data_IF_347891622193
#
_entry.id   IF_347891622193
#
_cell.length_a   1.000
_cell.length_b   1.000
_cell.length_c   1.000
_cell.angle_alpha   90.00
_cell.angle_beta   90.00
_cell.angle_gamma   90.00
#
_symmetry.space_group_name_H-M   'P 1'
#
loop_
_entity.id
_entity.type
_entity.pdbx_description
1 polymer ?
#
# COMPACT_ATOMS: atom_id res chain seq x y z
N UNK A 1 -5.53 -15.92 -18.96
CA UNK A 1 -6.60 -14.58 -18.60
C UNK A 1 -7.54 -15.44 -17.17
N UNK A 2 -7.62 -17.10 -16.96
CA UNK A 2 -8.35 -17.35 -16.13
C UNK A 2 -8.07 -17.29 -14.56
N UNK A 3 -6.71 -17.44 -14.52
CA UNK A 3 -5.92 -17.36 -13.13
C UNK A 3 -6.38 -16.05 -12.55
N UNK A 4 -6.72 -14.99 -12.97
CA UNK A 4 -6.94 -13.38 -12.45
C UNK A 4 -8.68 -13.58 -11.97
N UNK A 5 -9.37 -13.82 -12.96
CA UNK A 5 -10.74 -13.66 -12.34
C UNK A 5 -11.06 -14.68 -11.19
N UNK A 6 -10.52 -15.74 -11.43
CA UNK A 6 -10.72 -16.39 -10.11
C UNK A 6 -10.13 -15.87 -8.38
N UNK A 7 -8.88 -15.04 -8.80
CA UNK A 7 -7.99 -14.41 -7.89
C UNK A 7 -9.02 -13.31 -7.47
N UNK A 8 -9.35 -12.88 -8.68
CA UNK A 8 -10.63 -11.27 -7.98
C UNK A 8 -12.33 -12.06 -7.66
N UNK A 9 -12.77 -12.94 -7.79
CA UNK A 9 -14.02 -13.47 -7.17
C UNK A 9 -13.60 -14.00 -5.92
N UNK A 10 -11.91 -14.71 -5.79
CA UNK A 10 -12.29 -15.14 -4.45
C UNK A 10 -12.15 -14.05 -3.64
N UNK A 11 -11.41 -12.76 -3.80
CA UNK A 11 -10.92 -11.80 -3.02
C UNK A 11 -12.08 -10.98 -2.69
N UNK A 12 -13.16 -10.71 -3.29
CA UNK A 12 -14.41 -10.49 -3.35
C UNK A 12 -15.29 -11.09 -2.16
N UNK A 13 -15.39 -12.68 -2.55
CA UNK A 13 -16.34 -13.00 -1.71
C UNK A 13 -15.23 -13.34 -0.27
N UNK A 14 -14.11 -13.10 0.18
CA UNK A 14 -13.81 -12.88 1.10
C UNK A 14 -13.80 -11.85 1.74
N UNK A 15 -14.10 -10.35 1.20
CA UNK A 15 -14.61 -9.25 1.51
C UNK A 15 -15.32 -8.87 2.04
N UNK A 16 -16.47 -9.92 1.13
CA UNK A 16 -18.03 -9.60 1.40
C UNK A 16 -18.35 -10.52 2.75
N UNK A 17 -17.37 -11.90 3.00
CA UNK A 17 -17.63 -12.45 4.25
C UNK A 17 -16.45 -11.09 5.75
N UNK A 18 -16.03 -11.22 5.17
CA UNK A 18 -15.20 -9.58 6.09
C UNK A 18 -15.74 -8.71 6.53
N UNK A 19 -17.20 -8.32 5.92
CA UNK A 19 -17.93 -7.29 5.84
C UNK A 19 -16.91 -5.84 5.92
N UNK A 20 -16.01 -6.07 4.86
CA UNK A 20 -15.82 -4.97 4.30
C UNK A 20 -16.69 -3.77 3.31
N UNK A 21 -17.06 -3.00 3.59
CA UNK A 21 -17.86 -1.91 2.56
C UNK A 21 -17.63 -1.71 1.61
N UNK A 22 -16.07 -2.13 0.84
CA UNK A 22 -15.92 -1.91 -0.31
C UNK A 22 -15.03 -3.27 -1.20
N UNK A 23 -15.38 -2.97 -2.53
CA UNK A 23 -15.13 -4.44 -3.02
C UNK A 23 -13.10 -4.61 -2.88
N UNK A 24 -12.78 -5.66 -2.03
CA UNK A 24 -11.43 -6.29 -2.31
C UNK A 24 -10.92 -6.35 -3.42
N UNK A 25 -9.99 -6.09 -4.10
CA UNK A 25 -9.42 -6.32 -5.24
C UNK A 25 -7.89 -6.31 -4.81
N UNK A 26 -7.19 -7.10 -6.02
CA UNK A 26 -5.75 -7.08 -5.64
C UNK A 26 -4.71 -5.82 -6.06
N UNK A 27 -5.67 -4.91 -6.50
CA UNK A 27 -5.07 -3.74 -6.46
C UNK A 27 -5.25 -2.84 -5.16
N UNK A 28 -6.38 -2.87 -4.63
CA UNK A 28 -7.00 -2.66 -3.25
C UNK A 28 -5.70 -3.08 -2.39
N UNK A 29 -5.44 -4.37 -2.22
CA UNK A 29 -4.41 -5.42 -1.20
C UNK A 29 -2.90 -4.70 -1.45
N UNK A 30 -2.37 -4.30 -2.71
CA UNK A 30 -1.33 -3.46 -3.19
C UNK A 30 -1.35 -2.37 -2.44
N UNK A 31 -2.07 -1.40 -2.42
CA UNK A 31 -2.24 -0.36 -2.07
C UNK A 31 -2.09 -0.19 -0.78
N UNK A 32 -2.87 -0.85 -0.21
CA UNK A 32 -2.83 -1.01 1.45
C UNK A 32 -1.73 -1.36 1.80
N UNK A 33 -0.75 -2.57 1.39
CA UNK A 33 0.48 -2.48 1.99
C UNK A 33 1.39 -1.74 1.73
N UNK A 34 1.18 -0.66 0.53
CA UNK A 34 2.23 0.74 0.10
C UNK A 34 2.03 0.75 1.33
N UNK A 35 0.40 1.79 1.15
CA UNK A 35 0.57 2.64 2.65
C UNK A 35 0.56 2.75 3.76
N UNK A 36 0.50 0.91 4.35
CA UNK A 36 0.73 0.65 5.66
C UNK A 36 2.85 1.00 5.66
N UNK A 37 3.32 0.65 4.71
CA UNK A 37 4.70 0.56 4.64
C UNK A 37 5.32 2.18 4.75
N UNK A 38 4.45 2.80 4.14
CA UNK A 38 4.91 4.76 4.12
C UNK A 38 4.66 5.23 6.22
N UNK A 39 3.45 4.93 6.10
CA UNK A 39 2.93 4.85 7.49
C UNK A 39 4.22 4.35 8.76
N UNK A 40 4.87 3.10 8.30
CA UNK A 40 5.80 2.87 9.33
C UNK A 40 7.25 3.41 8.73
N UNK A 41 6.87 4.31 7.77
CA UNK A 41 8.42 5.10 7.75
C UNK A 41 9.39 4.32 7.05
N UNK A 42 9.03 3.40 5.98
CA UNK A 42 10.10 2.69 5.46
C UNK A 42 10.59 3.54 4.34
N UNK A 43 11.55 3.01 3.51
CA UNK A 43 12.28 4.15 2.52
C UNK A 43 11.50 3.58 1.17
N UNK A 44 11.38 4.34 0.31
CA UNK A 44 10.60 4.40 -1.28
C UNK A 44 11.17 3.57 -1.69
N UNK A 45 12.39 3.28 -1.55
CA UNK A 45 13.56 2.25 -2.37
C UNK A 45 13.11 0.98 -2.42
N UNK A 46 12.89 0.51 -0.54
CA UNK A 46 12.68 -0.64 -0.09
C UNK A 46 11.15 -1.05 -0.46
N UNK A 47 10.59 -0.21 -0.15
CA UNK A 47 8.78 -0.49 -0.65
C UNK A 47 8.82 -0.57 -2.09
N UNK A 48 9.56 -0.12 -3.15
CA UNK A 48 9.59 -0.27 -4.58
C UNK A 48 10.10 -1.70 -4.74
N UNK A 49 10.84 -2.30 -4.36
CA UNK A 49 11.65 -3.39 -4.14
C UNK A 49 10.67 -4.70 -3.94
N UNK A 50 9.75 -4.37 -2.97
CA UNK A 50 8.67 -5.29 -2.51
C UNK A 50 7.83 -5.49 -3.16
N UNK A 51 7.30 -4.24 -3.97
CA UNK A 51 5.74 -4.15 -4.40
C UNK A 51 5.94 -4.17 -5.99
N UNK A 52 6.89 -4.01 -6.35
CA UNK A 52 7.10 -4.11 -8.16
C UNK A 52 6.97 -2.75 -8.59
N UNK A 53 7.39 -1.50 -8.14
CA UNK A 53 7.27 -0.19 -8.27
C UNK A 53 8.58 0.41 -9.39
N UNK A 54 8.06 0.80 -10.39
CA UNK A 54 8.88 1.18 -11.30
C UNK A 54 9.51 2.51 -10.80
N UNK A 55 8.78 3.33 -10.20
CA UNK A 55 9.21 4.68 -9.44
C UNK A 55 8.80 4.66 -8.31
N UNK A 56 9.27 6.16 -7.49
CA UNK A 56 8.87 6.33 -6.57
C UNK A 56 7.89 7.67 -6.09
N UNK A 57 7.32 8.11 -7.59
CA UNK A 57 6.42 8.87 -7.85
C UNK A 57 4.95 7.64 -8.14
N UNK A 58 4.81 6.62 -8.26
CA UNK A 58 4.44 5.38 -8.14
C UNK A 58 3.57 4.90 -6.71
N UNK A 59 4.59 4.91 -5.83
CA UNK A 59 4.69 4.79 -4.66
C UNK A 59 4.21 6.27 -3.69
N UNK A 60 4.48 7.26 -3.79
CA UNK A 60 4.03 8.50 -3.30
C UNK A 60 2.36 8.92 -3.95
N UNK A 61 2.13 8.34 -4.92
CA UNK A 61 0.93 8.50 -4.82
C UNK A 61 -0.21 7.64 -3.74
N UNK A 62 0.35 6.75 -3.25
CA UNK A 62 -0.36 6.25 -1.97
C UNK A 62 0.14 7.29 -0.35
N UNK A 63 0.59 8.11 -0.68
CA UNK A 63 1.28 8.60 0.52
C UNK A 63 -0.10 9.91 0.77
N UNK A 64 -1.05 9.77 2.23
CA UNK A 64 -2.43 10.47 1.67
C UNK A 64 -1.47 10.96 3.46
N UNK A 65 -1.01 11.42 4.35
CA UNK A 65 -0.21 11.94 5.26
C UNK A 65 0.04 13.33 4.92
N UNK A 66 -0.50 14.16 5.91
CA UNK A 66 -0.41 15.60 5.88
C UNK A 66 0.94 15.99 5.61
N UNK A 67 1.21 17.17 4.75
CA UNK A 67 2.42 17.97 4.87
C UNK A 67 3.12 18.37 5.71
N UNK A 68 2.06 18.86 6.67
CA UNK A 68 2.83 19.45 8.07
C UNK A 68 3.68 18.13 9.24
N UNK A 69 2.95 16.67 8.56
CA UNK A 69 3.95 15.81 9.37
C UNK A 69 5.07 15.39 8.59
N UNK A 70 5.31 15.57 7.22
CA UNK A 70 6.40 15.16 7.10
C UNK A 70 7.80 15.93 7.30
N UNK A 71 7.23 17.54 7.48
CA UNK A 71 8.21 18.28 7.43
C UNK A 71 8.90 18.11 9.36
N UNK A 72 8.30 17.69 10.38
CA UNK A 72 8.52 17.83 11.38
C UNK A 72 9.15 16.49 12.26
N UNK A 73 9.24 15.35 11.81
CA UNK A 73 9.62 14.08 12.13
C UNK A 73 11.13 14.27 11.46
N UNK A 74 12.03 14.73 12.27
CA UNK A 74 13.83 14.68 12.13
C UNK A 74 13.67 12.91 12.86
N UNK A 75 13.53 11.96 12.47
CA UNK A 75 14.15 10.93 12.87
C UNK A 75 15.54 11.16 13.12
N UNK A 76 15.99 11.58 14.45
CA UNK A 76 17.46 11.54 15.21
C UNK A 76 17.81 9.87 14.88
N UNK A 77 18.28 9.96 14.15
CA UNK A 77 19.58 8.82 14.18
C UNK A 77 20.39 8.94 15.60
N UNK A 78 19.85 8.08 15.99
CA UNK A 78 20.78 8.06 17.43
C UNK A 78 21.65 7.36 17.13
N UNK A 79 23.01 8.57 17.62
CA UNK A 79 24.54 7.67 17.59
C UNK A 79 25.19 7.01 17.99
#
# INVERSE_FOLDING_TARGET
MLLRLLIDANLAKAGNHAAIPFKVTPHVLRTSTVTYFKQQGFHDSDIMKVTGHASAAMVNAYDKTSLEANATEKVQLVS
#
